data_IF_718715300690
#
_entry.id   IF_718715300690
#
_cell.length_a   1.000
_cell.length_b   1.000
_cell.length_c   1.000
_cell.angle_alpha   90.00
_cell.angle_beta   90.00
_cell.angle_gamma   90.00
#
_symmetry.space_group_name_H-M   'P 1'
#
loop_
_entity.id
_entity.type
_entity.pdbx_description
1 polymer ?
#
# COMPACT_ATOMS: atom_id res chain seq x y z
N UNK A 1 -37.99 66.81 22.57
CA UNK A 1 -36.70 66.63 21.54
C UNK A 1 -35.52 65.60 21.90
N UNK A 2 -35.75 64.22 22.20
CA UNK A 2 -34.42 63.32 22.73
C UNK A 2 -33.91 62.78 21.35
N UNK A 3 -33.19 63.05 21.44
CA UNK A 3 -31.91 62.32 20.05
C UNK A 3 -31.34 60.96 20.49
N UNK A 4 -31.73 59.98 20.05
CA UNK A 4 -31.00 58.53 20.49
C UNK A 4 -30.03 58.47 19.59
N UNK A 5 -28.77 57.98 20.10
CA UNK A 5 -27.86 57.50 19.36
C UNK A 5 -27.24 55.94 19.73
N UNK A 6 -27.66 55.98 18.00
CA UNK A 6 -27.43 53.97 17.84
C UNK A 6 -25.72 53.69 17.86
N UNK A 7 -25.23 53.32 18.40
CA UNK A 7 -24.10 52.58 18.66
C UNK A 7 -23.79 51.40 18.16
N UNK A 8 -22.98 50.95 16.43
CA UNK A 8 -22.64 50.44 15.97
C UNK A 8 -21.55 49.41 16.27
N UNK A 9 -21.96 47.64 16.76
CA UNK A 9 -21.23 47.38 17.31
C UNK A 9 -20.07 46.73 16.57
N UNK A 10 -18.85 46.75 16.10
CA UNK A 10 -18.25 45.94 15.40
C UNK A 10 -17.96 44.34 15.72
N UNK A 11 -18.62 43.76 15.14
CA UNK A 11 -18.50 41.89 15.12
C UNK A 11 -17.04 42.14 14.27
N UNK A 12 -15.48 41.77 15.26
CA UNK A 12 -14.98 40.99 14.83
C UNK A 12 -15.31 39.66 14.46
N UNK A 13 -15.00 39.19 12.99
CA UNK A 13 -15.01 37.73 12.71
C UNK A 13 -13.42 37.60 12.65
N UNK A 14 -13.20 36.15 13.76
CA UNK A 14 -12.12 35.61 14.25
C UNK A 14 -12.32 34.60 12.92
N UNK A 15 -11.75 34.51 12.20
CA UNK A 15 -10.87 33.53 10.79
C UNK A 15 -10.19 32.74 11.74
N UNK A 16 -11.05 31.62 12.28
CA UNK A 16 -9.73 30.22 12.70
C UNK A 16 -9.18 30.00 11.50
N UNK A 17 -7.67 30.59 11.10
CA UNK A 17 -6.52 29.98 10.41
C UNK A 17 -6.50 28.88 10.19
N UNK A 18 -7.30 28.16 9.11
CA UNK A 18 -7.31 26.52 8.81
C UNK A 18 -5.31 26.73 8.54
N UNK A 19 -4.27 26.28 9.61
CA UNK A 19 -3.22 25.94 9.28
C UNK A 19 -3.12 25.10 8.02
N UNK A 20 -2.62 25.45 6.86
CA UNK A 20 -2.28 24.25 6.21
C UNK A 20 -1.32 23.40 6.26
N UNK A 21 -1.45 21.86 7.01
CA UNK A 21 -0.23 21.32 7.26
C UNK A 21 0.67 21.18 5.98
N UNK A 22 2.17 21.27 6.50
CA UNK A 22 2.80 21.52 5.71
C UNK A 22 2.86 19.67 4.71
N UNK A 23 3.06 20.15 3.26
CA UNK A 23 3.02 19.46 2.68
C UNK A 23 4.26 17.99 2.81
N UNK A 24 3.78 16.89 2.57
CA UNK A 24 4.25 15.63 2.78
C UNK A 24 5.45 15.79 1.64
N UNK A 25 7.05 15.25 1.70
CA UNK A 25 7.76 15.17 1.36
C UNK A 25 9.27 14.17 1.95
N UNK A 26 10.41 14.40 1.22
CA UNK A 26 10.91 13.16 1.45
C UNK A 26 11.48 13.05 2.59
N UNK A 27 11.40 14.27 3.70
CA UNK A 27 11.99 14.53 4.82
C UNK A 27 11.35 13.60 5.72
N UNK A 28 9.68 13.43 5.25
CA UNK A 28 8.95 12.19 6.11
C UNK A 28 8.97 11.06 5.77
N UNK A 29 10.25 10.68 4.92
CA UNK A 29 10.04 9.21 4.83
C UNK A 29 11.12 8.57 5.36
N UNK A 30 10.81 7.64 6.01
CA UNK A 30 12.58 6.60 6.55
C UNK A 30 12.53 5.58 5.93
N UNK A 31 13.73 5.67 4.94
CA UNK A 31 14.39 4.72 3.82
C UNK A 31 14.98 3.53 4.57
N UNK A 32 14.37 2.00 4.14
CA UNK A 32 15.08 0.73 4.88
C UNK A 32 15.76 0.32 4.53
N UNK A 33 17.12 0.13 3.90
CA UNK A 33 18.22 -0.56 3.04
C UNK A 33 18.55 -1.25 3.44
N UNK A 34 18.72 -2.89 2.88
CA UNK A 34 19.87 -4.12 3.26
C UNK A 34 21.04 -3.95 2.67
N UNK A 35 22.20 -3.21 3.34
CA UNK A 35 23.63 -3.43 3.13
C UNK A 35 23.90 -4.53 2.11
N UNK A 36 24.03 -5.58 2.72
CA UNK A 36 23.84 -7.15 1.68
C UNK A 36 23.53 -7.03 0.88
N UNK A 37 22.91 -6.58 0.56
CA UNK A 37 22.04 -7.07 -0.93
C UNK A 37 22.22 -5.61 -1.66
N UNK A 38 22.85 -6.48 -2.86
CA UNK A 38 23.09 -5.25 -4.04
C UNK A 38 22.09 -4.22 -4.84
N UNK A 39 20.62 -5.22 -4.82
CA UNK A 39 19.48 -4.39 -5.54
C UNK A 39 18.88 -3.91 -3.85
N UNK A 40 18.97 -3.58 -2.90
CA UNK A 40 18.61 -2.80 -2.47
C UNK A 40 19.15 -1.45 -2.31
N UNK A 41 20.57 -1.67 -2.19
CA UNK A 41 21.45 -0.42 -2.31
C UNK A 41 21.12 0.06 -3.81
N UNK A 42 21.50 -0.40 -5.10
CA UNK A 42 20.48 0.41 -5.97
C UNK A 42 19.17 1.36 -5.85
N UNK A 43 18.49 0.63 -5.46
CA UNK A 43 17.04 0.54 -5.69
C UNK A 43 17.33 2.52 -4.55
N UNK A 44 18.04 2.60 -3.43
CA UNK A 44 18.39 3.65 -2.57
C UNK A 44 18.79 4.60 -3.13
N UNK A 45 19.95 4.55 -4.15
CA UNK A 45 20.85 5.41 -4.88
C UNK A 45 20.06 5.99 -5.82
N UNK A 46 19.35 5.34 -6.43
CA UNK A 46 18.27 5.76 -7.02
C UNK A 46 16.92 6.53 -6.63
N UNK A 47 16.66 6.32 -5.57
CA UNK A 47 15.54 7.04 -4.89
C UNK A 47 15.59 8.05 -4.22
N UNK A 48 16.73 8.20 -3.52
CA UNK A 48 17.49 9.11 -2.59
C UNK A 48 17.43 10.34 -2.81
N UNK A 49 18.16 11.05 -4.48
CA UNK A 49 17.76 12.30 -4.90
C UNK A 49 16.60 12.60 -5.65
N UNK A 50 16.06 11.10 -5.87
CA UNK A 50 14.57 11.64 -6.50
C UNK A 50 13.62 12.19 -5.46
N UNK A 51 13.13 11.66 -4.90
CA UNK A 51 12.76 12.33 -3.45
C UNK A 51 12.90 13.45 -2.28
N UNK A 52 14.32 13.54 -2.42
CA UNK A 52 14.93 14.89 -1.88
C UNK A 52 15.46 13.89 -0.35
N UNK A 53 15.61 12.52 -0.32
CA UNK A 53 15.52 12.04 1.22
C UNK A 53 16.68 12.26 2.17
N UNK A 54 16.52 13.00 3.45
CA UNK A 54 17.72 13.17 3.96
C UNK A 54 18.84 11.84 3.97
N UNK A 55 19.76 12.02 4.09
CA UNK A 55 21.12 10.47 4.60
C UNK A 55 20.78 10.58 6.12
N UNK A 56 20.27 11.22 6.84
CA UNK A 56 19.98 10.76 8.50
C UNK A 56 18.66 10.07 8.41
N UNK A 57 17.46 9.92 7.34
CA UNK A 57 16.59 9.46 7.06
C UNK A 57 16.59 7.89 6.60
N UNK A 58 18.05 7.63 5.81
CA UNK A 58 17.86 6.12 5.62
C UNK A 58 19.08 5.24 6.90
N UNK A 59 18.11 3.86 6.96
CA UNK A 59 18.07 3.22 8.03
C UNK A 59 18.61 1.75 6.94
N UNK A 60 19.66 1.29 7.49
CA UNK A 60 20.84 0.42 6.96
C UNK A 60 20.68 -1.09 7.82
N UNK A 61 20.23 -1.85 7.37
CA UNK A 61 20.03 -3.18 7.86
C UNK A 61 21.53 -4.37 7.53
N UNK A 62 21.54 -4.95 8.38
CA UNK A 62 22.60 -6.18 7.73
C UNK A 62 21.85 -7.86 7.69
N UNK A 63 20.98 -7.88 6.41
CA UNK A 63 20.60 -9.03 6.95
C UNK A 63 21.17 -9.39 5.58
N UNK A 64 21.83 -10.77 5.98
CA UNK A 64 22.42 -11.96 5.24
C UNK A 64 21.45 -13.19 4.39
N UNK A 65 20.20 -13.30 5.28
CA UNK A 65 19.51 -14.36 4.25
C UNK A 65 18.74 -13.29 3.30
N UNK A 66 18.83 -14.31 2.10
CA UNK A 66 17.97 -14.14 1.15
C UNK A 66 17.35 -14.74 0.54
N UNK A 67 15.95 -14.94 1.35
CA UNK A 67 15.24 -15.54 1.55
C UNK A 67 13.86 -14.38 1.77
N UNK A 68 12.84 -14.54 1.45
CA UNK A 68 11.74 -12.81 1.50
C UNK A 68 10.83 -13.63 2.87
N UNK A 69 11.19 -14.61 3.73
CA UNK A 69 10.66 -14.78 4.64
C UNK A 69 11.75 -15.47 6.00
N UNK A 70 11.09 -14.50 6.97
CA UNK A 70 12.41 -14.18 8.38
C UNK A 70 11.15 -14.95 9.59
N UNK A 71 12.10 -15.82 10.57
CA UNK A 71 11.42 -16.08 11.68
C UNK A 71 11.28 -15.06 12.39
N UNK A 72 10.31 -14.91 13.87
CA UNK A 72 10.02 -14.04 14.42
C UNK A 72 10.78 -13.41 15.27
N UNK A 73 11.89 -14.29 15.72
CA UNK A 73 13.19 -13.54 16.62
C UNK A 73 14.01 -13.43 15.66
N UNK A 74 14.26 -13.21 14.58
CA UNK A 74 15.35 -12.86 13.98
C UNK A 74 14.37 -11.20 13.07
N UNK A 75 12.86 -11.62 12.79
CA UNK A 75 12.42 -10.28 12.63
C UNK A 75 12.72 -8.96 13.83
N UNK A 76 12.35 -9.16 14.88
CA UNK A 76 12.76 -8.56 15.95
C UNK A 76 13.80 -8.16 16.10
N UNK A 77 15.14 -9.14 15.92
CA UNK A 77 16.52 -8.51 15.85
C UNK A 77 16.86 -7.94 14.98
N UNK A 78 17.13 -7.97 13.88
CA UNK A 78 17.41 -7.54 12.22
C UNK A 78 16.80 -6.75 12.02
N UNK A 79 15.41 -6.32 11.73
CA UNK A 79 14.23 -5.57 11.07
C UNK A 79 13.88 -4.83 12.29
N UNK A 80 13.26 -4.96 13.08
CA UNK A 80 12.22 -4.18 14.08
C UNK A 80 12.93 -3.15 15.10
N UNK A 81 14.44 -4.09 15.73
CA UNK A 81 14.78 -3.07 16.77
C UNK A 81 15.88 -2.10 16.28
N UNK A 82 16.88 -2.54 14.97
CA UNK A 82 17.35 -1.82 14.46
C UNK A 82 17.02 -0.49 13.75
N UNK A 83 15.60 -0.27 13.20
CA UNK A 83 14.91 0.14 13.06
C UNK A 83 14.24 0.86 13.72
N UNK A 84 13.46 0.70 14.93
CA UNK A 84 13.47 1.56 16.05
C UNK A 84 14.75 2.31 16.74
N UNK A 85 16.08 1.60 16.51
CA UNK A 85 17.37 2.59 16.38
C UNK A 85 17.59 3.71 15.85
N UNK A 86 17.54 3.24 14.63
CA UNK A 86 17.65 4.49 13.69
C UNK A 86 16.80 5.70 13.77
N UNK A 87 15.15 5.36 14.02
CA UNK A 87 14.00 6.47 13.97
C UNK A 87 14.50 7.38 15.60
N UNK A 88 15.37 6.59 16.50
CA UNK A 88 15.63 7.43 17.83
C UNK A 88 17.06 7.87 18.15
N UNK A 89 17.53 7.43 17.32
CA UNK A 89 18.87 7.74 17.57
C UNK A 89 18.94 9.23 16.37
N UNK A 90 18.33 9.38 14.97
CA UNK A 90 18.20 10.22 14.56
C UNK A 90 17.64 11.38 14.87
N UNK A 91 16.43 10.79 16.03
CA UNK A 91 15.28 11.92 16.40
C UNK A 91 14.46 12.00 15.53
N UNK A 92 13.84 11.04 14.64
CA UNK A 92 13.20 10.98 13.91
C UNK A 92 11.61 10.51 13.51
N UNK A 93 11.28 9.60 15.46
CA UNK A 93 10.32 9.25 15.45
C UNK A 93 9.03 9.95 15.13
N UNK A 94 9.19 11.29 15.93
CA UNK A 94 7.60 12.29 15.65
C UNK A 94 7.88 12.86 14.14
N UNK A 95 8.82 12.81 13.10
CA UNK A 95 8.86 13.35 12.28
C UNK A 95 8.58 12.67 10.72
N UNK A 96 8.73 11.13 10.88
CA UNK A 96 8.90 10.46 9.98
C UNK A 96 7.74 9.95 10.38
N UNK A 97 7.10 10.28 8.95
CA UNK A 97 5.31 9.57 8.42
C UNK A 97 5.41 8.32 8.16
N UNK A 98 6.68 7.69 7.11
CA UNK A 98 6.45 6.62 6.21
C UNK A 98 7.91 5.89 6.01
N UNK A 99 7.69 4.91 6.55
CA UNK A 99 8.77 3.41 6.25
C UNK A 99 8.34 3.14 5.01
N UNK A 100 9.64 3.06 4.39
CA UNK A 100 9.84 2.75 2.84
C UNK A 100 10.87 1.93 2.69
N UNK A 101 10.37 0.19 2.72
CA UNK A 101 11.17 -0.95 2.46
C UNK A 101 11.62 -1.18 1.18
N UNK A 102 12.58 -1.70 0.91
CA UNK A 102 13.46 -1.76 -0.40
C UNK A 102 13.46 -3.55 -0.31
N UNK A 103 13.59 -3.96 -1.43
CA UNK A 103 14.07 -5.19 -2.16
C UNK A 103 15.15 -5.60 -1.23
N UNK A 104 15.40 -7.25 -0.66
CA UNK A 104 16.44 -7.33 0.11
C UNK A 104 16.02 -7.25 1.25
N UNK A 105 14.78 -6.29 2.01
CA UNK A 105 14.46 -6.53 3.19
C UNK A 105 13.02 -7.66 3.50
N UNK A 106 13.74 -8.42 4.45
CA UNK A 106 12.48 -9.28 4.38
C UNK A 106 10.81 -9.48 4.06
N UNK A 107 10.13 -9.97 3.32
CA UNK A 107 8.67 -9.85 2.97
C UNK A 107 7.73 -10.25 4.32
N UNK A 108 8.00 -11.33 4.64
CA UNK A 108 7.02 -12.24 5.17
C UNK A 108 8.13 -12.42 6.30
N UNK A 109 7.33 -12.56 7.81
CA UNK A 109 7.54 -13.09 9.25
C UNK A 109 6.67 -14.51 9.10
N UNK A 110 7.63 -15.90 9.52
CA UNK A 110 6.85 -17.16 10.05
C UNK A 110 6.64 -17.16 10.96
N UNK A 111 5.45 -17.50 11.30
CA UNK A 111 5.52 -18.16 13.44
C UNK A 111 4.78 -19.58 13.10
N UNK A 112 4.72 -20.19 14.46
CA UNK A 112 4.47 -21.30 14.50
C UNK A 112 3.17 -21.90 14.17
N UNK A 113 2.91 -23.40 13.69
CA UNK A 113 1.16 -23.60 12.80
C UNK A 113 1.34 -23.22 11.70
N UNK A 114 0.22 -23.67 10.99
CA UNK A 114 0.22 -24.12 10.11
C UNK A 114 -1.20 -22.96 9.19
N UNK A 115 -1.38 -22.70 8.17
CA UNK A 115 -2.82 -21.65 7.60
C UNK A 115 -3.38 -20.45 8.32
N UNK A 116 -4.42 -20.85 8.68
CA UNK A 116 -4.63 -19.41 9.28
C UNK A 116 -4.45 -19.39 10.64
N UNK A 117 -3.96 -20.40 11.84
CA UNK A 117 -3.30 -20.81 12.57
C UNK A 117 -1.81 -20.25 13.14
N UNK A 118 -1.34 -19.95 12.01
CA UNK A 118 0.37 -19.87 11.95
C UNK A 118 0.36 -18.14 12.37
N UNK A 119 0.78 -17.89 13.14
CA UNK A 119 1.07 -16.66 13.89
C UNK A 119 2.30 -15.73 13.04
N UNK A 120 1.84 -15.66 11.70
CA UNK A 120 2.73 -15.02 10.36
C UNK A 120 2.19 -13.93 9.60
N UNK A 121 3.05 -13.14 9.48
CA UNK A 121 1.85 -12.03 8.69
C UNK A 121 3.34 -11.16 7.72
N UNK A 122 2.92 -10.12 6.78
CA UNK A 122 4.05 -9.40 6.59
C UNK A 122 4.97 -8.62 7.13
N UNK A 123 6.33 -8.47 6.91
CA UNK A 123 7.25 -7.73 7.84
C UNK A 123 6.24 -6.24 7.60
N UNK A 124 5.86 -5.47 6.39
CA UNK A 124 5.37 -4.13 6.48
C UNK A 124 4.50 -3.98 7.20
N UNK A 125 3.08 -4.84 7.19
CA UNK A 125 2.43 -4.35 8.20
C UNK A 125 2.68 -4.41 9.53
N UNK A 126 3.31 -5.39 10.08
CA UNK A 126 3.78 -5.77 11.44
C UNK A 126 4.71 -4.18 11.83
N UNK A 127 5.62 -3.65 10.77
CA UNK A 127 6.23 -2.51 11.40
C UNK A 127 5.27 -1.04 11.09
N UNK A 128 4.04 -1.30 10.64
CA UNK A 128 3.16 -0.02 10.73
C UNK A 128 3.01 -0.21 12.11
N UNK A 129 2.93 -0.66 12.77
CA UNK A 129 2.81 -0.58 14.42
C UNK A 129 3.68 -0.30 15.87
N UNK A 130 4.58 0.08 14.73
CA UNK A 130 6.50 0.45 15.60
C UNK A 130 6.23 1.93 16.12
N UNK A 131 5.44 2.70 15.51
CA UNK A 131 5.32 3.87 16.25
C UNK A 131 4.82 3.60 17.72
N UNK A 132 3.27 2.95 17.81
CA UNK A 132 2.88 2.15 19.30
C UNK A 132 3.92 1.56 19.81
N UNK A 133 4.50 0.29 19.39
CA UNK A 133 5.68 0.04 20.03
C UNK A 133 6.64 0.30 21.22
N UNK A 134 7.25 1.61 20.40
CA UNK A 134 7.86 2.43 20.79
C UNK A 134 7.94 3.19 21.88
N UNK A 135 6.56 3.39 22.29
CA UNK A 135 5.60 4.06 23.32
C UNK A 135 5.43 2.99 24.22
N UNK A 136 6.23 1.72 23.97
CA UNK A 136 5.17 0.72 25.19
C UNK A 136 4.24 -0.03 25.17
N UNK A 137 3.76 0.33 24.09
CA UNK A 137 2.36 -0.62 23.53
C UNK A 137 2.90 -2.05 23.03
N UNK A 138 2.13 -2.99 23.56
CA UNK A 138 2.17 -4.50 23.13
C UNK A 138 0.85 -4.82 22.22
N UNK A 139 1.14 -5.70 21.37
CA UNK A 139 0.23 -6.57 20.20
C UNK A 139 0.34 -7.69 20.42
N UNK A 140 -0.85 -8.13 20.30
CA UNK A 140 -0.49 -10.04 19.62
C UNK A 140 0.21 -9.88 18.28
N UNK A 141 0.86 -11.28 18.31
CA UNK A 141 1.66 -11.28 16.92
C UNK A 141 0.55 -11.83 15.94
N UNK A 142 1.14 -10.99 14.82
CA UNK A 142 0.39 -11.46 13.08
C UNK A 142 -1.22 -11.34 13.65
N UNK A 143 -1.81 -9.94 14.21
CA UNK A 143 -3.13 -9.41 14.45
C UNK A 143 -4.48 -10.15 13.85
N UNK A 144 -5.22 -9.55 13.53
CA UNK A 144 -5.71 -8.54 12.89
C UNK A 144 -5.81 -7.86 14.09
N UNK A 145 -4.85 -6.78 13.89
CA UNK A 145 -5.20 -5.21 14.82
C UNK A 145 -6.18 -4.24 14.20
N UNK A 146 -6.83 -3.75 14.40
CA UNK A 146 -7.65 -2.40 14.30
C UNK A 146 -6.93 -1.63 13.83
N UNK A 147 -6.92 -0.90 12.46
CA UNK A 147 -5.91 0.18 11.68
C UNK A 147 -6.95 1.33 12.54
N UNK A 148 -6.06 1.75 12.89
CA UNK A 148 -6.88 3.88 14.15
C UNK A 148 -7.29 4.81 12.59
N UNK A 149 -6.42 4.61 11.26
CA UNK A 149 -6.43 5.75 10.46
C UNK A 149 -7.75 4.96 9.44
N UNK A 150 -8.26 3.69 9.40
CA UNK A 150 -9.16 3.02 8.40
C UNK A 150 -10.47 4.43 8.70
N UNK A 151 -11.35 4.55 7.63
CA UNK A 151 -12.11 5.32 7.22
C UNK A 151 -12.08 6.76 7.36
N UNK A 152 -10.73 7.33 8.43
CA UNK A 152 -10.58 8.61 8.56
C UNK A 152 -10.39 9.68 7.72
N UNK A 153 -11.30 9.40 6.64
CA UNK A 153 -11.02 10.23 5.35
C UNK A 153 -10.82 11.65 5.52
N UNK A 154 -11.52 12.46 6.87
CA UNK A 154 -11.81 14.06 6.53
C UNK A 154 -10.70 14.26 7.85
N UNK A 155 -9.68 13.11 8.03
CA UNK A 155 -8.93 13.43 9.23
C UNK A 155 -7.38 13.68 8.40
N UNK A 156 -6.41 14.42 8.64
CA UNK A 156 -4.94 14.56 8.29
C UNK A 156 -4.39 13.28 9.29
N UNK A 157 -2.97 12.70 8.50
CA UNK A 157 -2.10 11.66 8.91
C UNK A 157 -1.58 12.11 9.98
N UNK A 158 -1.72 12.38 11.22
CA UNK A 158 -0.17 12.39 12.21
C UNK A 158 -0.47 11.43 13.44
N UNK A 159 0.57 11.41 13.52
CA UNK A 159 0.41 10.59 15.01
C UNK A 159 0.38 10.75 16.28
N UNK A 160 -0.02 11.75 16.39
CA UNK A 160 -1.64 12.34 17.23
C UNK A 160 -2.42 11.72 17.40
N UNK A 161 -2.75 11.87 16.25
CA UNK A 161 -4.35 11.55 15.60
C UNK A 161 -4.16 9.80 15.61
N UNK A 162 -2.89 9.04 14.94
CA UNK A 162 -2.72 7.94 14.60
C UNK A 162 -1.48 7.73 14.48
N UNK A 163 -1.63 6.49 16.00
CA UNK A 163 -0.17 6.43 16.12
C UNK A 163 0.18 5.11 15.92
N UNK A 164 0.70 4.91 14.09
CA UNK A 164 0.75 3.99 13.33
C UNK A 164 2.18 4.38 12.42
N UNK A 165 3.31 3.66 11.72
CA UNK A 165 3.52 4.12 10.68
C UNK A 165 2.75 4.22 9.34
N UNK A 166 2.91 4.43 8.26
CA UNK A 166 2.28 4.12 6.80
C UNK A 166 4.01 3.20 6.12
N UNK A 167 3.21 2.23 5.89
CA UNK A 167 4.56 1.60 6.07
C UNK A 167 4.34 0.78 3.90
N UNK A 168 5.17 0.88 3.05
CA UNK A 168 5.29 0.65 1.65
C UNK A 168 6.43 0.13 1.22
N UNK A 169 6.81 -0.78 0.11
CA UNK A 169 7.31 -1.51 -0.35
C UNK A 169 7.79 -1.36 -1.51
N UNK A 170 8.98 -0.86 -2.19
CA UNK A 170 9.75 -0.22 -2.86
C UNK A 170 10.36 -1.76 -3.75
N UNK A 171 8.90 -2.41 -4.54
CA UNK A 171 9.35 -3.92 -5.08
C UNK A 171 8.85 -4.18 -6.44
N UNK A 172 9.34 -5.40 -7.31
CA UNK A 172 8.85 -5.37 -7.99
C UNK A 172 9.80 -6.78 -8.66
N UNK A 173 9.70 -7.39 -9.90
CA UNK A 173 10.51 -8.32 -10.24
C UNK A 173 12.21 -8.06 -10.32
N UNK A 174 12.48 -6.98 -10.60
CA UNK A 174 13.60 -6.19 -10.69
C UNK A 174 13.76 -4.61 -10.62
N UNK A 175 15.14 -4.58 -10.88
CA UNK A 175 15.48 -3.25 -10.83
C UNK A 175 14.81 -1.99 -11.87
N UNK A 176 14.27 -2.42 -12.76
CA UNK A 176 13.60 -1.83 -13.71
C UNK A 176 11.84 -1.62 -13.33
N UNK A 177 11.60 -2.79 -12.98
CA UNK A 177 9.93 -2.19 -12.16
C UNK A 177 10.44 -1.21 -11.15
N UNK A 178 11.22 -1.05 -9.92
CA UNK A 178 11.33 -0.63 -9.25
C UNK A 178 11.40 0.95 -9.48
N UNK A 179 12.49 1.34 -10.12
CA UNK A 179 12.85 2.11 -11.18
C UNK A 179 10.92 3.21 -11.58
N UNK A 180 10.40 1.87 -12.56
CA UNK A 180 9.16 2.65 -13.48
C UNK A 180 8.54 3.28 -12.36
N UNK A 181 8.50 2.38 -10.89
CA UNK A 181 7.64 2.88 -9.55
C UNK A 181 7.82 4.24 -9.48
N UNK A 182 9.33 4.75 -9.52
CA UNK A 182 9.84 6.15 -8.56
C UNK A 182 9.27 6.66 -9.94
N UNK A 183 9.71 6.64 -10.97
CA UNK A 183 9.92 7.44 -12.12
C UNK A 183 8.45 7.87 -12.55
N UNK A 184 7.08 6.90 -12.82
CA UNK A 184 5.75 6.83 -12.67
C UNK A 184 4.94 7.99 -11.45
N UNK A 185 5.42 7.32 -10.53
CA UNK A 185 5.07 8.53 -9.36
C UNK A 185 5.46 9.45 -8.95
N UNK A 186 6.91 9.67 -10.01
CA UNK A 186 7.06 11.62 -10.09
C UNK A 186 5.70 11.86 -10.97
N UNK A 187 5.71 11.54 -12.04
CA UNK A 187 4.86 12.02 -13.51
C UNK A 187 3.62 11.68 -13.12
N UNK A 188 3.25 11.40 -11.86
CA UNK A 188 1.75 11.01 -11.85
C UNK A 188 0.53 12.48 -11.75
N UNK A 189 -0.19 12.16 -12.60
CA UNK A 189 -1.51 13.64 -13.20
C UNK A 189 -3.06 13.04 -13.21
N UNK A 190 -3.49 13.76 -12.55
CA UNK A 190 -5.17 13.64 -12.46
C UNK A 190 -5.57 13.22 -13.99
N UNK A 191 -5.46 12.39 -14.17
CA UNK A 191 -6.26 12.09 -15.38
C UNK A 191 -6.61 10.44 -15.71
N UNK A 192 -7.16 9.77 -16.56
CA UNK A 192 -7.05 8.45 -17.02
C UNK A 192 -8.70 7.79 -16.09
N UNK A 193 -8.94 6.23 -16.40
CA UNK A 193 -10.29 6.15 -15.93
C UNK A 193 -10.04 4.77 -14.87
N UNK A 194 -10.90 4.99 -13.79
CA UNK A 194 -10.43 3.68 -12.85
C UNK A 194 -11.60 2.52 -13.35
N UNK A 195 -11.22 1.47 -13.31
CA UNK A 195 -12.06 0.47 -13.84
C UNK A 195 -12.49 -0.76 -12.48
N UNK A 196 -13.45 -1.07 -12.77
CA UNK A 196 -13.60 -2.07 -11.67
C UNK A 196 -14.56 -2.79 -12.54
N UNK A 197 -14.03 -4.26 -11.95
CA UNK A 197 -14.07 -5.59 -12.61
C UNK A 197 -15.18 -6.72 -11.51
N UNK A 198 -16.07 -6.46 -11.85
CA UNK A 198 -17.18 -7.58 -10.81
C UNK A 198 -17.13 -9.21 -12.11
N UNK A 199 -16.97 -10.37 -10.92
CA UNK A 199 -16.88 -11.30 -11.47
C UNK A 199 -18.56 -11.74 -11.80
N UNK A 200 -19.32 -11.03 -11.26
CA UNK A 200 -20.76 -11.60 -11.94
C UNK A 200 -21.38 -10.20 -10.95
N UNK A 201 -22.62 -10.49 -11.72
CA UNK A 201 -23.71 -9.51 -11.26
C UNK A 201 -24.08 -9.50 -10.01
N UNK A 202 -23.78 -10.58 -8.96
CA UNK A 202 -24.13 -11.00 -7.61
C UNK A 202 -23.89 -9.60 -6.99
N UNK A 203 -24.60 -9.74 -5.47
CA UNK A 203 -24.71 -8.78 -4.45
C UNK A 203 -23.49 -9.36 -3.41
N UNK A 204 -22.67 -10.11 -4.19
CA UNK A 204 -21.07 -10.49 -2.97
C UNK A 204 -20.97 -9.43 -2.31
N UNK A 205 -20.17 -9.15 -1.56
CA UNK A 205 -19.62 -8.01 -0.39
C UNK A 205 -18.68 -7.40 -1.22
N UNK A 206 -17.58 -7.69 -2.01
CA UNK A 206 -16.83 -7.74 -2.75
C UNK A 206 -17.25 -6.70 -4.21
N UNK A 207 -18.34 -7.01 -4.72
CA UNK A 207 -19.22 -6.58 -5.55
C UNK A 207 -19.86 -5.15 -5.08
N UNK A 208 -20.45 -5.22 -4.13
CA UNK A 208 -20.79 -4.17 -3.71
C UNK A 208 -19.70 -3.19 -3.04
N UNK A 209 -18.69 -3.30 -2.69
CA UNK A 209 -17.09 -2.26 -2.48
C UNK A 209 -17.15 -1.65 -4.18
N UNK A 210 -16.80 -2.92 -5.21
CA UNK A 210 -16.93 -2.17 -6.17
C UNK A 210 -17.68 -1.01 -6.89
N UNK A 211 -19.32 -1.26 -6.82
CA UNK A 211 -20.02 -0.33 -7.31
C UNK A 211 -20.03 0.58 -6.28
N UNK A 212 -20.12 0.71 -4.99
CA UNK A 212 -19.64 1.79 -4.21
C UNK A 212 -18.80 2.75 -4.75
N UNK A 213 -17.47 2.29 -5.25
CA UNK A 213 -16.72 2.94 -5.45
C UNK A 213 -16.71 3.69 -6.67
N UNK A 214 -17.07 2.76 -7.68
CA UNK A 214 -17.74 3.71 -9.28
C UNK A 214 -19.12 4.57 -8.94
N UNK A 215 -19.38 4.50 -8.02
CA UNK A 215 -20.32 5.77 -7.84
C UNK A 215 -19.77 7.05 -6.73
N UNK A 216 -18.84 6.35 -6.30
CA UNK A 216 -17.75 7.72 -5.63
C UNK A 216 -16.92 8.68 -6.37
N UNK A 217 -16.88 8.60 -7.85
CA UNK A 217 -15.87 8.95 -8.62
C UNK A 217 -16.81 9.70 -9.72
N UNK A 218 -16.20 10.31 -10.50
CA UNK A 218 -16.97 11.14 -11.79
C UNK A 218 -17.29 10.20 -12.80
N UNK A 219 -18.16 10.40 -13.10
CA UNK A 219 -18.89 8.82 -14.21
C UNK A 219 -18.11 8.35 -15.55
N UNK A 220 -17.56 9.84 -15.90
CA UNK A 220 -17.10 10.10 -17.33
C UNK A 220 -15.63 9.69 -16.61
N UNK A 221 -14.86 8.86 -15.37
CA UNK A 221 -13.91 8.63 -15.39
C UNK A 221 -13.97 7.13 -14.65
N UNK A 222 -15.09 6.75 -14.91
CA UNK A 222 -15.35 4.89 -14.51
C UNK A 222 -15.57 4.37 -15.83
N UNK A 223 -15.41 3.53 -15.74
CA UNK A 223 -15.50 1.99 -16.71
C UNK A 223 -15.73 0.70 -15.54
N UNK A 224 -17.40 0.09 -15.20
CA UNK A 224 -17.58 -0.47 -14.59
C UNK A 224 -18.03 -1.91 -15.55
N UNK A 225 -17.33 -3.29 -15.21
CA UNK A 225 -17.68 -4.44 -15.95
C UNK A 225 -18.53 -5.45 -14.88
N UNK A 226 -19.68 -5.53 -15.20
CA UNK A 226 -21.05 -6.41 -14.49
C UNK A 226 -20.97 -7.86 -15.19
N UNK A 227 -19.89 -8.00 -16.11
CA UNK A 227 -20.52 -9.11 -16.91
C UNK A 227 -19.33 -10.48 -16.34
N UNK A 228 -19.71 -11.65 -16.24
CA UNK A 228 -18.97 -12.52 -16.44
C UNK A 228 -17.56 -12.97 -16.35
N UNK A 229 -17.00 -11.51 -17.84
CA UNK A 229 -15.53 -11.44 -18.50
C UNK A 229 -14.75 -10.66 -18.30
N UNK A 230 -13.73 -10.94 -17.70
CA UNK A 230 -12.78 -10.03 -17.34
C UNK A 230 -12.35 -9.28 -18.10
N UNK A 231 -12.46 -7.48 -17.44
CA UNK A 231 -11.49 -6.47 -18.18
C UNK A 231 -10.40 -6.65 -18.59
N UNK A 232 -9.80 -6.90 -19.95
CA UNK A 232 -9.03 -6.45 -20.58
C UNK A 232 -8.45 -5.38 -21.49
N UNK A 233 -7.33 -5.20 -21.85
CA UNK A 233 -7.10 -4.20 -22.60
C UNK A 233 -7.46 -2.70 -22.88
N UNK A 234 -8.02 -2.46 -21.67
CA UNK A 234 -7.67 -0.95 -21.28
C UNK A 234 -7.34 0.25 -21.70
N UNK A 235 -7.57 1.22 -21.82
CA UNK A 235 -6.39 2.52 -21.95
C UNK A 235 -6.91 3.28 -21.10
N UNK A 236 -5.76 3.65 -20.65
CA UNK A 236 -5.81 5.42 -19.88
C UNK A 236 -5.73 4.82 -18.55
N UNK A 237 -5.91 3.81 -18.26
CA UNK A 237 -5.99 3.32 -16.78
C UNK A 237 -5.29 3.97 -15.33
N UNK A 238 -6.03 4.76 -14.73
CA UNK A 238 -5.17 5.07 -13.49
C UNK A 238 -5.92 4.44 -11.93
N UNK A 239 -6.91 3.38 -12.53
CA UNK A 239 -6.98 2.77 -10.78
C UNK A 239 -7.44 1.64 -11.85
N UNK A 240 -7.49 0.35 -10.66
CA UNK A 240 -8.09 -1.37 -11.53
C UNK A 240 -8.51 -1.59 -9.65
N UNK A 241 -9.63 -1.76 -9.96
CA UNK A 241 -10.18 -2.75 -8.72
C UNK A 241 -10.90 -4.37 -8.86
N UNK A 242 -10.83 -5.69 -8.85
CA UNK A 242 -11.52 -6.73 -9.45
C UNK A 242 -11.14 -7.65 -8.18
N UNK A 243 -11.52 -8.90 -9.21
CA UNK A 243 -11.35 -10.35 -7.89
C UNK A 243 -9.91 -10.87 -8.21
N UNK A 244 -9.16 -10.94 -9.52
CA UNK A 244 -7.96 -11.36 -9.88
C UNK A 244 -8.27 -12.55 -10.13
N UNK A 245 -7.20 -13.94 -9.83
CA UNK A 245 -7.41 -15.21 -9.83
C UNK A 245 -8.57 -15.57 -8.75
N UNK A 246 -9.61 -14.89 -8.00
CA UNK A 246 -10.50 -15.69 -7.28
C UNK A 246 -12.00 -15.33 -8.80
N UNK A 247 -11.78 -14.58 -9.47
CA UNK A 247 -12.90 -14.34 -10.18
C UNK A 247 -12.07 -15.90 -11.65
N UNK A 248 -13.49 -16.89 -11.56
CA UNK A 248 -13.38 -17.92 -12.26
C UNK A 248 -13.15 -17.93 -13.81
N UNK A 249 -13.46 -16.38 -14.32
CA UNK A 249 -13.13 -16.56 -15.56
C UNK A 249 -11.67 -15.98 -16.16
N UNK A 250 -10.63 -15.92 -14.98
CA UNK A 250 -9.59 -14.78 -15.21
C UNK A 250 -8.21 -15.78 -15.74
N UNK A 251 -7.89 -15.81 -16.58
CA UNK A 251 -6.95 -17.26 -17.05
C UNK A 251 -5.39 -15.98 -17.27
N UNK A 252 -5.38 -14.92 -17.37
CA UNK A 252 -4.25 -14.24 -18.09
C UNK A 252 -3.78 -13.78 -16.50
N UNK A 253 -2.55 -13.74 -16.46
CA UNK A 253 -1.67 -13.06 -15.67
C UNK A 253 -1.98 -11.80 -15.73
N UNK A 254 -1.21 -11.29 -17.06
CA UNK A 254 -1.96 -9.61 -16.93
C UNK A 254 -2.99 -9.42 -17.60
N UNK A 255 -3.22 -8.32 -17.84
CA UNK A 255 -4.66 -7.88 -18.40
C UNK A 255 -4.60 -6.70 -19.34
N UNK A 256 -2.88 -6.27 -20.24
CA UNK A 256 -3.12 -5.59 -21.26
C UNK A 256 -3.28 -4.10 -21.03
N UNK A 257 -3.34 -3.49 -20.06
CA UNK A 257 -4.02 -2.26 -19.49
C UNK A 257 -3.04 -1.49 -20.08
N UNK A 258 -2.96 -0.37 -20.85
CA UNK A 258 -1.99 0.98 -20.68
C UNK A 258 -2.29 1.75 -19.11
N UNK A 259 -1.47 1.60 -18.18
CA UNK A 259 -1.27 2.52 -17.68
C UNK A 259 -0.79 3.60 -17.84
N UNK A 260 -1.76 4.29 -16.81
CA UNK A 260 -1.29 5.73 -16.75
C UNK A 260 0.00 6.21 -15.50
N UNK A 261 0.83 7.21 -15.35
CA UNK A 261 1.64 7.16 -14.22
C UNK A 261 0.76 7.80 -13.32
N UNK A 262 0.71 7.01 -12.00
CA UNK A 262 0.07 7.36 -10.72
C UNK A 262 -0.90 6.23 -10.64
N UNK A 263 -1.11 5.01 -11.43
CA UNK A 263 -1.93 4.01 -11.49
C UNK A 263 -2.16 2.82 -10.05
N UNK A 264 -3.00 2.91 -9.26
CA UNK A 264 -3.13 2.06 -8.07
C UNK A 264 -3.90 0.85 -8.37
N UNK A 265 -3.54 -0.20 -7.76
CA UNK A 265 -4.18 -1.84 -8.13
C UNK A 265 -4.69 -2.61 -6.56
N UNK A 266 -5.94 -2.88 -6.63
CA UNK A 266 -6.38 -4.12 -5.63
C UNK A 266 -7.13 -4.63 -6.32
N UNK A 267 -6.65 -5.86 -5.67
CA UNK A 267 -7.21 -7.50 -5.89
C UNK A 267 -7.84 -8.29 -4.94
N UNK A 268 -9.04 -9.06 -4.73
CA UNK A 268 -9.43 -9.78 -3.86
C UNK A 268 -8.76 -10.92 -3.99
N UNK A 269 -7.64 -11.30 -3.84
CA UNK A 269 -6.80 -12.24 -3.91
C UNK A 269 -5.69 -12.32 -2.70
N UNK A 270 -6.01 -13.89 -1.85
CA UNK A 270 -5.16 -14.67 -1.03
C UNK A 270 -3.82 -14.24 -0.89
N UNK A 271 -2.83 -14.64 -1.99
CA UNK A 271 -1.62 -14.68 -1.72
C UNK A 271 -1.06 -14.19 -3.36
N UNK A 272 -1.61 -12.97 -3.29
CA UNK A 272 -0.79 -12.09 -4.43
C UNK A 272 0.64 -11.62 -4.31
N UNK A 273 0.80 -11.13 -3.03
CA UNK A 273 2.05 -10.53 -2.70
C UNK A 273 2.90 -11.65 -1.88
N UNK A 274 2.66 -12.95 -2.35
CA UNK A 274 3.75 -13.80 -1.24
C UNK A 274 4.86 -13.78 -1.57
N UNK A 275 5.14 -13.26 -3.07
CA UNK A 275 6.86 -13.27 -3.52
C UNK A 275 7.20 -11.75 -4.75
N UNK A 276 7.96 -11.81 -4.61
CA UNK A 276 8.53 -10.49 -5.30
C UNK A 276 9.74 -11.91 -6.80
N UNK A 277 9.71 -12.82 -6.32
CA UNK A 277 10.43 -13.78 -7.43
C UNK A 277 9.71 -13.55 -8.39
N UNK A 278 10.56 -13.78 -9.86
CA UNK A 278 10.11 -13.71 -11.27
C UNK A 278 9.51 -15.45 -11.33
N UNK A 279 8.07 -15.71 -11.96
CA UNK A 279 7.99 -16.89 -12.32
C UNK A 279 8.96 -17.19 -13.63
N UNK A 280 8.83 -18.39 -13.54
CA UNK A 280 8.99 -19.20 -15.29
C UNK A 280 8.40 -18.58 -16.69
N UNK A 281 8.51 -18.53 -17.78
CA UNK A 281 7.81 -17.44 -18.75
C UNK A 281 6.96 -18.14 -18.97
N UNK A 282 6.71 -19.52 -18.73
CA UNK A 282 5.85 -20.48 -19.08
C UNK A 282 4.58 -20.65 -18.19
N UNK A 283 5.04 -20.25 -16.88
CA UNK A 283 3.80 -20.31 -15.70
C UNK A 283 2.72 -19.35 -15.68
N UNK A 284 1.65 -20.00 -15.48
CA UNK A 284 0.27 -19.79 -15.97
C UNK A 284 -0.40 -19.39 -14.25
N UNK A 285 -1.54 -18.63 -13.95
CA UNK A 285 -2.57 -18.62 -12.51
C UNK A 285 -3.06 -19.92 -12.96
N UNK A 286 -3.39 -20.78 -11.90
CA UNK A 286 -3.96 -21.88 -11.76
C UNK A 286 -5.34 -22.12 -10.98
N UNK A 287 -5.58 -23.05 -10.31
CA UNK A 287 -6.63 -23.87 -9.56
C UNK A 287 -5.82 -24.24 -8.11
N UNK A 288 -6.01 -23.92 -7.51
CA UNK A 288 -5.80 -25.20 -6.26
C UNK A 288 -6.21 -26.80 -6.37
N UNK A 289 -6.64 -26.95 -7.34
CA UNK A 289 -6.96 -28.32 -7.97
C UNK A 289 -5.62 -28.81 -8.19
N UNK A 290 -4.49 -29.32 -7.87
CA UNK A 290 -3.29 -29.76 -8.52
C UNK A 290 -1.87 -28.84 -8.11
N UNK A 291 -1.30 -28.99 -6.91
CA UNK A 291 0.21 -28.64 -6.90
C UNK A 291 0.82 -28.43 -7.72
N UNK A 292 1.26 -29.25 -8.94
CA UNK A 292 2.15 -28.73 -10.31
C UNK A 292 2.48 -27.84 -10.53
N UNK A 293 1.32 -26.89 -10.95
CA UNK A 293 1.05 -25.82 -11.58
C UNK A 293 1.44 -24.70 -10.37
N UNK A 294 1.65 -24.78 -9.40
CA UNK A 294 1.82 -23.73 -8.62
C UNK A 294 3.04 -23.01 -8.00
N UNK A 295 3.21 -21.54 -8.36
CA UNK A 295 4.32 -21.00 -7.97
C UNK A 295 4.53 -20.35 -6.75
N UNK A 296 5.71 -20.97 -5.90
CA UNK A 296 6.02 -20.25 -4.66
C UNK A 296 4.58 -20.73 -3.84
N UNK A 297 4.13 -21.66 -3.92
CA UNK A 297 3.23 -21.89 -2.65
C UNK A 297 1.41 -21.98 -3.43
N UNK A 298 1.78 -21.41 -4.69
CA UNK A 298 -0.33 -20.65 -4.62
C UNK A 298 -0.05 -20.61 -6.54
N UNK A 299 -1.07 -21.31 -6.90
CA UNK A 299 -1.67 -20.84 -8.15
C UNK A 299 -2.39 -19.46 -8.68
N UNK A 300 -2.15 -18.27 -7.93
CA UNK A 300 -2.81 -17.29 -7.85
C UNK A 300 -2.04 -16.48 -8.40
N UNK A 301 -2.95 -15.25 -9.05
CA UNK A 301 -2.17 -13.98 -9.58
C UNK A 301 -1.06 -13.41 -8.74
N UNK A 302 -0.04 -12.09 -8.98
CA UNK A 302 1.20 -11.89 -8.31
C UNK A 302 0.91 -10.29 -8.55
N UNK A 303 1.23 -9.65 -7.62
CA UNK A 303 1.16 -8.07 -7.24
C UNK A 303 2.20 -7.68 -8.45
N UNK A 304 3.52 -8.31 -8.12
CA UNK A 304 4.60 -8.10 -9.11
C UNK A 304 4.19 -8.05 -10.64
N UNK A 305 3.44 -8.58 -11.30
CA UNK A 305 2.63 -8.67 -12.69
C UNK A 305 2.02 -7.47 -12.66
N UNK A 306 1.80 -6.87 -12.14
CA UNK A 306 1.13 -5.39 -12.58
C UNK A 306 1.93 -3.97 -12.23
N UNK A 307 2.65 -4.05 -11.50
CA UNK A 307 4.14 -3.43 -11.75
C UNK A 307 4.87 -3.62 -12.90
N UNK A 308 5.11 -4.64 -13.13
CA UNK A 308 5.79 -5.30 -14.21
C UNK A 308 4.66 -4.68 -15.70
N UNK A 309 3.77 -4.59 -15.58
CA UNK A 309 2.17 -4.20 -16.25
C UNK A 309 3.05 -2.66 -16.76
N UNK A 310 3.24 -2.25 -15.66
CA UNK A 310 3.04 -0.56 -16.02
C UNK A 310 2.20 -0.04 -14.46
N UNK A 311 1.89 -1.00 -13.52
CA UNK A 311 1.21 0.16 -12.47
C UNK A 311 2.32 0.62 -11.69
N UNK A 312 1.60 1.89 -10.78
CA UNK A 312 2.74 2.58 -9.82
C UNK A 312 2.58 2.44 -8.57
N UNK A 313 1.44 1.55 -8.00
CA UNK A 313 1.29 1.23 -6.56
C UNK A 313 0.22 -0.27 -6.83
N UNK A 314 0.72 -0.98 -6.02
CA UNK A 314 -0.30 -2.13 -5.82
C UNK A 314 -0.58 -2.58 -3.98
N UNK A 315 -1.71 -3.29 -3.63
CA UNK A 315 -1.23 -3.70 -2.73
C UNK A 315 -1.31 -5.21 -2.86
N UNK A 316 -0.98 -6.24 -2.14
CA UNK A 316 -0.93 -7.46 -1.97
C UNK A 316 -1.10 -8.12 -0.86
N UNK A 317 -1.49 -9.52 -0.87
CA UNK A 317 -1.21 -10.05 0.43
C UNK A 317 -0.27 -11.71 0.78
N UNK A 318 0.65 -11.24 1.50
CA UNK A 318 1.80 -12.45 1.82
C UNK A 318 1.29 -14.04 2.09
N UNK A 319 0.34 -13.93 2.76
CA UNK A 319 -0.25 -15.35 3.10
C UNK A 319 -1.91 -15.24 2.82
N UNK A 320 -3.07 -16.18 3.63
CA UNK A 320 -4.21 -16.33 3.19
C UNK A 320 -5.01 -15.20 4.45
N UNK A 321 -5.60 -14.01 3.45
CA UNK A 321 -5.99 -13.05 4.47
C UNK A 321 -7.68 -13.47 4.23
N UNK A 322 -8.84 -12.42 5.10
CA UNK A 322 -9.98 -12.99 5.05
C UNK A 322 -10.50 -11.90 3.80
N UNK A 323 -11.43 -11.57 3.11
CA UNK A 323 -12.23 -11.10 2.63
C UNK A 323 -12.02 -9.56 2.88
N UNK A 324 -12.64 -9.43 4.27
CA UNK A 324 -12.89 -7.79 4.62
C UNK A 324 -11.88 -7.49 5.46
N UNK A 325 -10.54 -7.90 5.35
CA UNK A 325 -9.17 -7.71 5.60
C UNK A 325 -8.61 -6.69 4.24
N UNK A 326 -9.10 -7.22 3.22
CA UNK A 326 -8.69 -6.36 1.85
C UNK A 326 -8.96 -5.26 1.99
N UNK A 327 -7.87 -4.10 1.47
CA UNK A 327 -8.34 -3.08 1.19
C UNK A 327 -9.57 -2.39 0.67
N UNK A 328 -10.43 -1.29 0.45
CA UNK A 328 -11.49 -1.03 0.58
C UNK A 328 -11.42 -0.33 -0.81
N UNK A 329 -12.21 -0.29 -2.34
CA UNK A 329 -11.64 -0.03 -3.10
C UNK A 329 -12.83 1.31 -3.02
N UNK A 330 -13.81 1.33 -2.40
CA UNK A 330 -14.82 2.37 -2.22
C UNK A 330 -14.70 3.54 -1.45
N UNK A 331 -12.86 3.25 -0.91
CA UNK A 331 -12.20 3.68 0.17
C UNK A 331 -11.03 4.69 -0.78
N UNK A 332 -10.37 3.67 -1.06
CA UNK A 332 -8.83 4.16 -1.92
C UNK A 332 -9.30 4.44 -2.62
N UNK A 333 -10.00 4.59 -3.93
CA UNK A 333 -9.97 5.46 -5.10
C UNK A 333 -10.61 6.44 -4.60
N UNK A 334 -11.54 7.04 -4.15
CA UNK A 334 -11.87 8.39 -3.84
C UNK A 334 -11.04 9.55 -2.96
N UNK A 335 -10.21 8.66 -2.12
CA UNK A 335 -9.07 8.99 -1.33
C UNK A 335 -8.08 9.97 -2.26
N UNK A 336 -7.65 8.93 -2.94
CA UNK A 336 -6.59 8.83 -4.15
C UNK A 336 -7.21 10.34 -4.81
N UNK A 337 -8.30 10.32 -5.81
CA UNK A 337 -9.19 10.85 -6.78
C UNK A 337 -8.85 12.23 -5.51
N UNK A 338 -9.15 12.57 -4.82
CA UNK A 338 -9.22 13.61 -3.58
C UNK A 338 -7.69 14.25 -3.36
N UNK A 339 -7.16 14.00 -3.83
CA UNK A 339 -5.30 14.02 -3.47
C UNK A 339 -4.65 13.86 -2.46
N UNK A 340 -5.09 12.62 -1.81
CA UNK A 340 -4.67 11.23 -0.74
C UNK A 340 -3.12 10.97 -1.65
N UNK A 341 -2.29 11.14 -0.45
CA UNK A 341 -1.13 10.00 -1.39
C UNK A 341 -1.32 8.81 -1.69
N UNK A 342 -0.39 7.69 -2.33
CA UNK A 342 -0.71 6.48 -2.11
C UNK A 342 -0.75 5.61 -0.67
N UNK A 343 0.09 5.93 0.19
CA UNK A 343 -0.05 5.30 1.53
C UNK A 343 -0.62 5.47 2.22
N UNK A 344 -1.40 6.76 2.13
CA UNK A 344 -2.97 7.24 2.72
C UNK A 344 -3.88 6.91 2.37
N UNK A 345 -3.65 6.66 0.94
CA UNK A 345 -4.53 5.94 0.16
C UNK A 345 -5.11 4.36 0.37
N UNK A 346 -4.14 4.16 0.43
CA UNK A 346 -4.45 2.45 1.19
C UNK A 346 -4.39 2.40 2.63
N UNK A 347 -4.17 3.18 3.49
CA UNK A 347 -3.97 2.84 5.04
C UNK A 347 -5.51 3.28 5.50
N UNK A 348 -6.11 4.06 4.71
CA UNK A 348 -7.28 4.39 4.72
C UNK A 348 -8.24 3.43 4.20
N UNK A 349 -8.14 2.80 3.67
CA UNK A 349 -8.89 1.68 2.91
C UNK A 349 -8.26 0.16 3.41
N UNK A 350 -7.60 0.08 4.55
CA UNK A 350 -7.24 -1.12 5.40
C UNK A 350 -7.60 -1.43 6.78
N UNK A 351 -8.58 -2.20 7.06
CA UNK A 351 -9.28 -2.68 7.78
C UNK A 351 -8.41 -2.84 9.31
N UNK A 352 -7.38 -3.94 8.96
CA UNK A 352 -6.39 -4.31 10.18
C UNK A 352 -4.80 -3.93 9.79
N UNK A 353 -4.30 -3.95 10.26
CA UNK A 353 -2.79 -3.81 10.47
C UNK A 353 -2.08 -5.15 11.27
N UNK A 354 -0.93 -5.23 11.27
CA UNK A 354 0.03 -6.47 11.87
C UNK A 354 -0.82 -7.85 11.21
N UNK A 355 -1.05 -7.93 10.13
CA UNK A 355 -1.51 -8.86 8.78
C UNK A 355 -0.78 -9.00 7.84
N UNK A 356 -1.44 -9.60 6.88
CA UNK A 356 -1.00 -9.81 5.76
C UNK A 356 -0.93 -9.07 4.68
N UNK A 357 -1.57 -7.85 5.06
CA UNK A 357 -0.98 -6.85 3.79
C UNK A 357 0.12 -6.68 3.43
N UNK A 358 0.62 -5.93 2.47
CA UNK A 358 1.46 -5.23 1.70
C UNK A 358 0.87 -4.08 1.06
N UNK A 359 1.83 -2.91 0.68
CA UNK A 359 1.81 -2.10 -0.02
C UNK A 359 2.92 -1.87 -0.60
N UNK A 360 2.88 -2.08 -2.31
CA UNK A 360 3.67 -1.79 -2.96
C UNK A 360 3.76 -0.36 -3.60
N UNK A 361 4.63 0.16 -3.39
CA UNK A 361 4.91 1.59 -4.33
C UNK A 361 5.60 2.59 -3.44
N UNK A 362 5.69 4.10 -3.83
CA UNK A 362 6.76 5.08 -3.51
C UNK A 362 5.38 5.69 -2.76
N UNK A 363 5.11 6.10 -1.36
CA UNK A 363 3.95 6.57 -0.49
C UNK A 363 3.54 7.92 -0.44
N UNK A 364 4.53 8.59 -1.04
CA UNK A 364 4.25 9.98 -1.90
C UNK A 364 4.06 10.69 -3.25
N UNK A 365 3.43 9.35 -3.68
CA UNK A 365 2.86 9.42 -5.28
C UNK A 365 1.32 9.95 -5.21
N UNK A 366 0.75 11.24 -5.47
CA UNK A 366 -0.42 11.68 -5.64
C UNK A 366 -0.52 12.14 -6.99
N UNK A 367 -2.12 12.21 -7.15
CA UNK A 367 -2.29 12.69 -8.76
C UNK A 367 -2.39 14.04 -8.78
N UNK A 368 -1.90 15.21 -9.44
CA UNK A 368 -1.37 16.71 -9.40
C UNK A 368 -2.31 17.38 -11.00
#
# INVERSE_FOLDING_TARGET
MRRSTLALGWLAGYCAGCSALPAQDGTNVLLVVNRADKLSRRIADYYIPKRGIPLKNVCKLDILEEDEEIPWDKYVEEVERPIAHCLTKAGLREHVLYIVTTMGVPLKVSGPGEGIAAESCAVDSELALLYSKMKGKSFPRAGPVPNPFYRRKEQPFTHASFPIYLVTRLAGYDFDDVKGIIDRSLAARDQGKFVFDLKSDDDSEGNNWLRTAALALPKDRVVMDESVKVVTGEKDVIGYAGWGSNDPNRHQRNLGFQWLPGALVIEYVSTDGRTFRRPPAEWTIGTWKGVAGWFDGSPQTLTADYIHEGATGCSGHVYEPFLELNPRPDVLFPAYFHGRNLAESYYLSMPGLSWQNIVVGDPLCKLK
#
